data_IF_121178524930
#
_entry.id   IF_121178524930
#
_cell.length_a   1.000
_cell.length_b   1.000
_cell.length_c   1.000
_cell.angle_alpha   90.00
_cell.angle_beta   90.00
_cell.angle_gamma   90.00
#
_symmetry.space_group_name_H-M   'P 1'
#
loop_
_entity.id
_entity.type
_entity.pdbx_description
1 polymer ?
#
# COMPACT_ATOMS: atom_id res chain seq x y z
N UNK A 1 -3.96 -1.30 -32.36
CA UNK A 1 -3.27 -0.72 -31.47
C UNK A 1 -2.82 -1.57 -30.64
N UNK A 2 -1.63 -2.40 -30.69
CA UNK A 2 -1.15 -3.27 -29.05
C UNK A 2 -1.40 -2.14 -27.89
N UNK A 3 -2.03 -2.93 -27.04
CA UNK A 3 -1.69 -2.22 -25.80
C UNK A 3 -0.88 -2.79 -25.21
N UNK A 4 -0.08 -1.74 -24.90
CA UNK A 4 1.14 -2.05 -23.52
C UNK A 4 0.56 -2.54 -22.36
N UNK A 5 0.92 -3.82 -21.94
CA UNK A 5 0.48 -4.21 -20.87
C UNK A 5 1.58 -3.88 -19.65
N UNK A 6 1.13 -3.73 -18.25
CA UNK A 6 2.03 -2.97 -17.23
C UNK A 6 1.70 -3.95 -16.29
N UNK A 7 3.36 -3.36 -15.75
CA UNK A 7 3.32 -4.61 -14.40
C UNK A 7 4.38 -4.12 -13.23
N UNK A 8 4.09 -4.08 -12.06
CA UNK A 8 5.41 -3.44 -11.19
C UNK A 8 6.33 -5.02 -11.32
N UNK A 9 7.61 -4.59 -11.27
CA UNK A 9 8.54 -5.77 -10.64
C UNK A 9 9.36 -5.08 -9.72
N UNK A 10 9.47 -6.29 -8.51
CA UNK A 10 10.20 -5.92 -7.55
C UNK A 10 11.74 -6.58 -7.90
N UNK A 11 12.33 -5.83 -7.88
CA UNK A 11 13.98 -6.02 -8.11
C UNK A 11 14.86 -6.51 -6.66
N UNK A 12 15.43 -7.79 -6.71
CA UNK A 12 15.77 -8.21 -5.44
C UNK A 12 14.90 -9.49 -5.32
N UNK A 13 13.38 -9.80 -5.42
CA UNK A 13 12.86 -10.57 -5.64
C UNK A 13 12.39 -11.77 -6.93
N UNK A 14 12.84 -10.70 -7.74
CA UNK A 14 12.66 -10.69 -9.39
C UNK A 14 10.59 -11.07 -9.24
N UNK A 15 9.83 -10.64 -8.69
CA UNK A 15 8.66 -10.96 -9.16
C UNK A 15 7.70 -9.62 -9.53
N UNK A 16 6.50 -10.22 -10.24
CA UNK A 16 6.15 -9.32 -11.01
C UNK A 16 4.65 -9.10 -10.73
N UNK A 17 3.78 -8.10 -10.81
CA UNK A 17 2.69 -7.81 -10.38
C UNK A 17 1.85 -7.17 -11.56
N UNK A 18 0.93 -7.89 -12.03
CA UNK A 18 0.37 -7.64 -13.29
C UNK A 18 -0.91 -6.78 -12.98
N UNK A 19 -1.09 -5.07 -13.38
CA UNK A 19 -1.91 -4.34 -13.45
C UNK A 19 -2.39 -3.82 -14.56
N UNK A 20 -3.65 -3.07 -14.03
CA UNK A 20 -4.43 -2.75 -15.58
C UNK A 20 -4.42 -1.46 -16.16
N UNK A 21 -3.57 -0.68 -15.90
CA UNK A 21 -2.97 0.29 -16.49
C UNK A 21 -0.96 0.75 -16.00
N UNK A 22 -0.41 1.38 -16.98
CA UNK A 22 0.75 2.37 -16.57
C UNK A 22 0.06 3.32 -14.90
N UNK A 23 -0.19 3.73 -15.24
CA UNK A 23 -0.66 4.54 -13.94
C UNK A 23 -1.17 3.97 -12.60
N UNK A 24 -1.87 2.57 -12.93
CA UNK A 24 -1.84 1.71 -11.91
C UNK A 24 -0.64 1.38 -10.88
N UNK A 25 0.09 0.49 -12.16
CA UNK A 25 1.88 -0.04 -12.26
C UNK A 25 2.30 1.58 -11.24
N UNK A 26 2.84 3.06 -11.62
CA UNK A 26 3.62 3.64 -10.76
C UNK A 26 2.64 4.36 -9.15
N UNK A 27 1.30 3.87 -9.32
CA UNK A 27 0.76 4.20 -8.20
C UNK A 27 1.17 2.83 -7.39
N UNK A 28 0.89 1.48 -7.64
CA UNK A 28 1.42 0.62 -6.98
C UNK A 28 2.91 0.24 -6.38
N UNK A 29 4.10 0.84 -7.07
CA UNK A 29 5.35 0.66 -7.37
C UNK A 29 5.42 1.93 -5.89
N UNK A 30 5.09 2.99 -6.01
CA UNK A 30 5.37 4.06 -5.25
C UNK A 30 4.65 3.33 -3.82
N UNK A 31 3.81 2.74 -3.63
CA UNK A 31 3.15 2.55 -2.70
C UNK A 31 4.14 0.72 -1.88
N UNK A 32 4.88 0.05 -2.85
CA UNK A 32 5.59 -0.51 -2.64
C UNK A 32 6.74 -0.54 -1.86
N UNK A 33 7.62 0.30 -2.75
CA UNK A 33 8.88 1.51 -2.24
C UNK A 33 8.46 2.02 -0.90
N UNK A 34 7.38 2.93 -0.84
CA UNK A 34 7.38 3.63 0.57
C UNK A 34 7.19 2.74 1.63
N UNK A 35 6.49 1.72 1.44
CA UNK A 35 6.76 0.43 2.31
C UNK A 35 7.68 -0.15 2.97
N UNK A 36 8.59 -0.36 1.51
CA UNK A 36 9.96 -0.66 2.19
C UNK A 36 10.78 0.33 2.95
N UNK A 37 10.76 1.32 2.50
CA UNK A 37 11.30 2.69 2.69
C UNK A 37 11.10 2.73 4.51
N UNK A 38 9.78 2.30 4.60
CA UNK A 38 9.19 2.77 6.20
C UNK A 38 9.59 1.57 7.10
N UNK A 39 9.49 0.14 6.62
CA UNK A 39 9.52 -1.24 7.24
C UNK A 39 10.72 -1.59 7.35
N UNK A 40 12.12 -1.47 6.49
CA UNK A 40 13.04 -2.02 6.72
C UNK A 40 14.63 -0.82 7.10
N UNK A 41 14.28 -0.71 8.57
CA UNK A 41 15.30 0.16 9.13
C UNK A 41 17.12 -0.39 8.75
N UNK A 42 17.40 -1.51 7.79
CA UNK A 42 18.10 -1.80 7.83
C UNK A 42 19.05 -1.97 6.09
N UNK A 43 19.56 -2.88 5.85
CA UNK A 43 20.52 -3.21 4.81
C UNK A 43 19.67 -3.64 3.84
N UNK A 44 18.62 -4.60 4.05
CA UNK A 44 17.82 -5.09 3.28
C UNK A 44 16.72 -4.22 2.25
N UNK A 45 16.57 -3.27 2.72
CA UNK A 45 15.88 -2.31 2.14
C UNK A 45 17.13 -1.53 0.62
N UNK A 46 18.21 -1.81 0.46
CA UNK A 46 19.20 -0.99 -0.29
C UNK A 46 19.07 -2.07 -1.50
N UNK A 47 18.37 -3.33 -1.89
CA UNK A 47 18.57 -4.23 -2.53
C UNK A 47 17.05 -4.65 -3.10
N UNK A 48 15.87 -4.41 -2.62
CA UNK A 48 14.36 -4.35 -2.96
C UNK A 48 14.00 -2.80 -3.34
N UNK A 49 13.27 -3.04 -4.67
CA UNK A 49 12.59 -2.21 -5.13
C UNK A 49 12.02 -2.16 -6.16
N UNK A 50 11.18 -1.69 -6.18
CA UNK A 50 9.84 -1.73 -7.04
C UNK A 50 9.43 -0.65 -8.34
N UNK A 51 10.19 -1.32 -9.16
CA UNK A 51 9.88 -0.21 -10.56
C UNK A 51 8.60 -0.99 -11.64
N UNK A 52 8.22 0.66 -12.70
CA UNK A 52 7.40 -0.25 -13.99
C UNK A 52 8.02 -0.88 -15.07
N UNK A 53 7.31 -1.66 -15.55
CA UNK A 53 7.71 -2.12 -16.52
C UNK A 53 6.93 -2.74 -17.46
N UNK A 54 6.65 -2.86 -18.47
CA UNK A 54 6.38 -3.74 -19.59
C UNK A 54 6.26 -5.01 -19.44
N UNK A 55 4.95 -5.69 -19.60
CA UNK A 55 4.71 -7.16 -18.88
C UNK A 55 5.74 -7.47 -20.28
N UNK A 56 6.55 -8.41 -19.87
CA UNK A 56 7.71 -9.11 -20.79
C UNK A 56 7.02 -10.41 -20.70
N UNK A 57 6.37 -11.06 -20.24
CA UNK A 57 5.10 -12.01 -21.15
C UNK A 57 4.22 -12.32 -21.65
N UNK A 58 3.38 -13.43 -22.15
CA UNK A 58 2.47 -13.15 -23.28
C UNK A 58 1.18 -12.80 -22.40
N UNK A 59 0.23 -12.08 -23.46
CA UNK A 59 -0.79 -10.89 -22.90
C UNK A 59 -2.07 -12.11 -22.08
N UNK A 60 -2.19 -13.41 -22.04
CA UNK A 60 -2.93 -14.12 -22.05
C UNK A 60 -2.45 -14.61 -20.38
N UNK A 61 -0.82 -14.65 -20.02
CA UNK A 61 -0.64 -14.85 -18.48
C UNK A 61 -0.49 -13.14 -17.89
N UNK A 62 -0.63 -12.48 -18.62
CA UNK A 62 -0.86 -11.18 -17.97
C UNK A 62 -2.34 -10.87 -17.27
N UNK A 63 -3.48 -11.25 -18.32
CA UNK A 63 -5.21 -11.41 -18.02
C UNK A 63 -4.93 -12.59 -16.89
N UNK A 64 -4.58 -13.70 -16.99
CA UNK A 64 -4.85 -14.59 -16.10
C UNK A 64 -3.72 -14.10 -14.83
N UNK A 65 -2.95 -13.33 -14.70
CA UNK A 65 -2.17 -13.26 -12.93
C UNK A 65 -2.80 -11.55 -12.95
N UNK A 66 -3.89 -11.15 -13.57
CA UNK A 66 -4.73 -9.97 -13.12
C UNK A 66 -6.15 -10.38 -12.49
N UNK A 67 -6.31 -11.65 -12.62
CA UNK A 67 -7.46 -12.23 -12.86
C UNK A 67 -7.42 -13.61 -10.74
N UNK A 68 -5.88 -14.58 -10.80
CA UNK A 68 -6.00 -15.28 -10.19
C UNK A 68 -5.07 -14.60 -9.00
N UNK A 69 -3.81 -13.46 -9.31
CA UNK A 69 -3.16 -13.14 -8.05
C UNK A 69 -3.46 -11.87 -7.65
N UNK A 70 -5.04 -11.27 -8.00
CA UNK A 70 -5.45 -10.14 -7.81
C UNK A 70 -6.04 -9.86 -6.02
N UNK A 71 -6.86 -11.42 -5.55
CA UNK A 71 -7.02 -11.31 -4.22
C UNK A 71 -5.72 -11.66 -3.84
N UNK A 72 -4.66 -12.15 -4.09
CA UNK A 72 -3.58 -12.34 -3.18
C UNK A 72 -2.78 -10.68 -2.91
N UNK A 73 -2.74 -10.13 -3.84
CA UNK A 73 -2.29 -8.70 -4.22
C UNK A 73 -2.81 -8.08 -3.25
N UNK A 74 -4.27 -8.14 -3.00
CA UNK A 74 -5.35 -7.04 -2.29
C UNK A 74 -4.88 -7.61 -0.72
N UNK A 75 -4.55 -8.79 -0.61
CA UNK A 75 -3.83 -9.02 1.01
C UNK A 75 -2.51 -8.75 1.42
N UNK A 76 -2.09 -8.11 0.78
CA UNK A 76 -0.59 -7.43 0.75
C UNK A 76 -0.45 -6.43 1.72
N UNK A 77 0.74 -6.15 2.98
CA UNK A 77 0.49 -5.61 3.81
C UNK A 77 0.60 -4.26 3.39
N UNK A 78 1.51 -3.58 2.56
CA UNK A 78 1.55 -2.54 2.48
C UNK A 78 0.00 -1.87 1.47
N UNK A 79 -0.86 -2.69 0.55
CA UNK A 79 -2.41 -2.30 0.61
C UNK A 79 -3.35 -1.94 1.86
N UNK A 80 -3.04 -2.57 3.06
CA UNK A 80 -3.56 -2.64 4.47
C UNK A 80 -3.32 -1.44 4.73
N UNK A 81 -2.15 -0.95 4.80
CA UNK A 81 -1.54 0.61 5.41
C UNK A 81 -2.08 1.33 4.73
N UNK A 82 -2.57 1.64 3.36
CA UNK A 82 -3.03 2.68 2.41
C UNK A 82 -4.59 2.70 3.07
N UNK A 83 -5.01 1.90 3.37
CA UNK A 83 -6.23 2.03 3.64
C UNK A 83 -6.17 2.88 5.59
N UNK A 84 -5.68 2.32 5.93
CA UNK A 84 -5.52 3.04 7.44
C UNK A 84 -5.41 4.57 7.31
N UNK A 85 -4.06 5.13 6.70
CA UNK A 85 -3.85 6.37 6.27
C UNK A 85 -5.28 7.14 5.57
N UNK A 86 -5.92 6.67 5.23
CA UNK A 86 -6.73 7.30 4.51
C UNK A 86 -7.79 7.62 5.34
N UNK A 87 -8.27 7.13 6.50
CA UNK A 87 -9.34 7.20 7.34
C UNK A 87 -8.89 7.71 8.47
N UNK A 88 -7.71 7.88 8.81
CA UNK A 88 -7.17 8.54 10.63
C UNK A 88 -7.00 10.67 10.42
N UNK A 89 -7.31 10.89 9.28
CA UNK A 89 -7.01 12.58 9.93
C UNK A 89 -8.73 12.83 10.12
N UNK A 90 -9.70 12.53 11.09
CA UNK A 90 -10.80 12.80 11.85
C UNK A 90 -10.83 13.31 13.32
N UNK A 91 -10.21 14.05 13.66
CA UNK A 91 -10.59 14.96 15.34
C UNK A 91 -10.26 13.94 16.09
N UNK A 92 -9.33 13.93 16.49
CA UNK A 92 -8.55 13.96 18.07
C UNK A 92 -8.85 15.17 19.02
N UNK A 93 -10.07 16.03 18.60
CA UNK A 93 -10.05 17.32 19.66
C UNK A 93 -10.77 17.06 21.06
N UNK A 94 -10.17 17.05 22.07
CA UNK A 94 -9.86 16.83 23.46
C UNK A 94 -11.13 17.67 24.18
N UNK A 95 -12.15 16.88 24.49
CA UNK A 95 -13.35 17.33 25.18
C UNK A 95 -13.17 16.77 26.50
N UNK A 96 -12.08 16.60 27.59
CA UNK A 96 -12.39 16.35 28.82
C UNK A 96 -13.01 17.99 29.92
N UNK A 97 -15.07 17.29 29.85
CA UNK A 97 -15.18 17.64 30.66
C UNK A 97 -16.17 17.05 31.87
N UNK A 98 -15.94 16.10 32.98
CA UNK A 98 -17.11 16.42 33.83
C UNK A 98 -15.91 15.45 35.16
N UNK A 99 -15.84 16.03 35.96
CA UNK A 99 -16.13 15.77 37.70
C UNK A 99 -15.05 16.59 38.25
N UNK A 100 -15.09 18.02 38.70
CA UNK A 100 -15.17 18.36 39.64
C UNK A 100 -16.45 19.46 40.19
N UNK A 101 -17.08 18.95 40.85
CA UNK A 101 -17.86 19.97 42.10
C UNK A 101 -18.16 19.34 42.81
N UNK A 102 -17.50 19.64 44.26
CA UNK A 102 -17.24 19.42 45.47
C UNK A 102 -18.36 19.57 46.38
N UNK A 103 -19.30 19.30 46.83
CA UNK A 103 -20.35 19.50 47.78
C UNK A 103 -20.21 18.81 49.20
N UNK A 104 -19.33 19.79 50.19
CA UNK A 104 -18.91 19.64 51.49
C UNK A 104 -19.14 21.18 52.13
N UNK A 105 -19.94 21.64 52.39
CA UNK A 105 -20.68 22.21 53.84
C UNK A 105 -22.05 23.21 53.50
N UNK A 106 -23.07 23.23 54.98
CA UNK A 106 -22.55 22.86 56.17
C UNK A 106 -23.36 24.39 56.44
N UNK A 107 -24.85 24.57 56.48
CA UNK A 107 -25.27 25.01 58.18
C UNK A 107 -26.64 24.47 58.47
#
# INVERSE_FOLDING_TARGET
MSEQLWCVHIEGLNDFIAVDSQRAAEREALAINAYIDGAETGQRAAVLRAVVVEWPFNPADHARALQEDWHDVQQMPHRRQAVHESDGVFVNMARRVKKLVSVARGK
#
